data_IF_383763419310
#
_entry.id   IF_383763419310
#
_cell.length_a   1.000
_cell.length_b   1.000
_cell.length_c   1.000
_cell.angle_alpha   90.00
_cell.angle_beta   90.00
_cell.angle_gamma   90.00
#
_symmetry.space_group_name_H-M   'P 1'
#
loop_
_entity.id
_entity.type
_entity.pdbx_description
1 polymer ?
2 non-polymer ?
3 water ?
#
# COMPACT_ATOMS: atom_id res chain seq x y z
N UNK A 2 -0.90 11.82 25.13
CA UNK A 2 -0.69 10.35 25.05
C UNK A 2 0.06 10.02 23.75
N UNK A 3 0.74 8.87 23.71
CA UNK A 3 1.32 8.31 22.48
C UNK A 3 0.35 7.33 21.84
N UNK A 4 0.19 7.40 20.51
CA UNK A 4 -0.49 6.34 19.73
C UNK A 4 0.57 5.49 19.00
N UNK A 5 0.46 4.18 19.16
CA UNK A 5 1.40 3.22 18.54
C UNK A 5 0.65 2.32 17.56
N UNK A 6 1.09 2.29 16.30
CA UNK A 6 0.57 1.34 15.29
C UNK A 6 1.70 0.39 14.89
N UNK A 7 1.50 -0.91 15.17
CA UNK A 7 2.33 -2.03 14.68
C UNK A 7 1.60 -2.69 13.52
N UNK A 8 2.33 -3.02 12.45
CA UNK A 8 1.82 -3.64 11.19
C UNK A 8 2.56 -4.94 10.85
N UNK A 9 3.63 -5.25 11.59
CA UNK A 9 4.41 -6.51 11.40
C UNK A 9 3.55 -7.75 11.67
N UNK A 10 3.83 -8.78 10.89
CA UNK A 10 3.10 -10.07 10.88
C UNK A 10 4.00 -11.20 11.40
N UNK A 11 5.23 -10.91 11.83
CA UNK A 11 6.25 -11.94 12.13
C UNK A 11 6.34 -12.20 13.65
N UNK A 12 5.44 -11.58 14.43
CA UNK A 12 5.34 -11.80 15.88
C UNK A 12 6.65 -11.44 16.55
N UNK A 13 7.21 -12.35 17.34
CA UNK A 13 8.30 -12.10 18.31
C UNK A 13 9.64 -11.91 17.58
N UNK A 14 9.67 -12.17 16.27
CA UNK A 14 10.89 -12.13 15.44
C UNK A 14 10.84 -10.83 14.63
N UNK A 15 9.99 -9.90 15.06
CA UNK A 15 9.77 -8.61 14.37
C UNK A 15 10.85 -7.64 14.82
N UNK A 16 11.71 -7.22 13.87
CA UNK A 16 12.64 -6.07 14.04
C UNK A 16 11.86 -4.78 14.35
N UNK A 17 10.72 -4.50 13.69
CA UNK A 17 9.97 -3.20 13.85
C UNK A 17 9.33 -3.15 15.24
N UNK A 18 8.61 -4.19 15.64
CA UNK A 18 8.09 -4.33 17.04
C UNK A 18 9.26 -4.09 18.02
N UNK A 19 10.42 -4.72 17.82
CA UNK A 19 11.56 -4.57 18.74
C UNK A 19 12.06 -3.12 18.75
N UNK A 20 12.20 -2.49 17.58
CA UNK A 20 12.70 -1.10 17.52
C UNK A 20 11.66 -0.16 18.15
N UNK A 21 10.37 -0.33 17.83
CA UNK A 21 9.27 0.47 18.40
C UNK A 21 9.26 0.30 19.92
N UNK A 22 9.58 -0.87 20.45
CA UNK A 22 9.58 -1.12 21.91
C UNK A 22 10.61 -0.19 22.56
N UNK A 23 11.77 -0.01 21.93
CA UNK A 23 12.88 0.84 22.45
C UNK A 23 12.42 2.30 22.46
N UNK A 24 11.67 2.70 21.44
CA UNK A 24 11.07 4.07 21.37
C UNK A 24 10.09 4.24 22.52
N UNK A 25 9.28 3.22 22.79
CA UNK A 25 8.19 3.31 23.81
C UNK A 25 8.80 3.37 25.22
N UNK A 26 9.89 2.64 25.46
CA UNK A 26 10.54 2.65 26.79
C UNK A 26 10.96 4.09 27.06
N UNK A 27 11.50 4.79 26.04
CA UNK A 27 11.99 6.19 26.19
C UNK A 27 10.80 7.14 26.42
N UNK A 28 9.68 6.96 25.73
CA UNK A 28 8.47 7.80 25.97
C UNK A 28 8.05 7.70 27.42
N UNK A 29 7.86 6.49 27.92
CA UNK A 29 7.32 6.27 29.28
C UNK A 29 8.28 6.84 30.32
N UNK A 30 9.56 6.91 29.99
CA UNK A 30 10.63 7.37 30.91
C UNK A 30 10.60 8.88 31.12
N UNK A 31 10.51 9.68 30.05
CA UNK A 31 10.69 11.15 30.15
C UNK A 31 9.42 11.91 29.78
N UNK A 32 8.35 11.26 29.37
CA UNK A 32 7.16 11.97 28.86
C UNK A 32 6.25 12.42 30.00
N UNK A 33 5.71 13.65 29.92
CA UNK A 33 4.71 14.13 30.87
C UNK A 33 3.46 13.25 30.88
N UNK A 34 3.05 12.71 29.72
CA UNK A 34 1.98 11.68 29.61
C UNK A 34 2.58 10.37 29.10
N UNK A 35 3.13 9.53 30.00
CA UNK A 35 3.71 8.23 29.62
C UNK A 35 2.66 7.28 29.04
N UNK A 36 1.38 7.64 29.09
CA UNK A 36 0.24 6.83 28.56
C UNK A 36 0.49 6.47 27.09
N UNK A 37 0.10 5.25 26.73
CA UNK A 37 0.23 4.74 25.35
C UNK A 37 -1.07 4.05 24.95
N UNK A 38 -1.62 4.46 23.82
CA UNK A 38 -2.74 3.76 23.13
C UNK A 38 -2.13 2.98 21.98
N UNK A 39 -2.55 1.73 21.82
CA UNK A 39 -1.90 0.89 20.80
C UNK A 39 -2.94 0.18 19.93
N UNK A 40 -2.52 -0.15 18.72
CA UNK A 40 -3.31 -0.94 17.76
C UNK A 40 -2.30 -1.73 16.93
N UNK A 41 -2.60 -3.01 16.75
CA UNK A 41 -1.72 -4.01 16.09
C UNK A 41 -2.53 -4.63 14.94
N UNK A 42 -2.38 -4.05 13.74
CA UNK A 42 -3.10 -4.46 12.50
C UNK A 42 -2.57 -5.79 12.01
N UNK A 43 -1.33 -6.10 12.39
CA UNK A 43 -0.66 -7.37 12.07
C UNK A 43 -1.38 -8.57 12.67
N UNK A 44 -1.82 -8.44 13.91
CA UNK A 44 -2.54 -9.49 14.69
C UNK A 44 -4.04 -9.37 14.47
N UNK A 45 -4.51 -8.13 14.27
CA UNK A 45 -5.93 -7.73 14.24
C UNK A 45 -6.18 -6.84 13.02
N UNK A 46 -5.98 -7.37 11.79
CA UNK A 46 -6.09 -6.56 10.58
C UNK A 46 -7.50 -6.00 10.45
N UNK A 47 -7.60 -4.83 9.83
CA UNK A 47 -8.93 -4.27 9.51
C UNK A 47 -9.44 -5.08 8.35
N UNK A 48 -10.73 -5.49 8.35
CA UNK A 48 -11.29 -6.31 7.28
C UNK A 48 -11.12 -5.65 5.90
N UNK A 49 -11.17 -6.46 4.84
CA UNK A 49 -10.82 -6.03 3.47
C UNK A 49 -12.05 -5.45 2.77
N UNK A 50 -13.22 -5.51 3.41
CA UNK A 50 -14.52 -5.07 2.81
C UNK A 50 -14.88 -3.65 3.27
N UNK A 51 -14.34 -3.18 4.38
CA UNK A 51 -14.94 -2.01 5.10
C UNK A 51 -14.61 -0.72 4.33
N UNK A 52 -13.46 -0.66 3.67
CA UNK A 52 -13.09 0.50 2.83
C UNK A 52 -14.13 0.78 1.75
N UNK A 53 -14.44 -0.18 0.87
CA UNK A 53 -15.42 0.04 -0.22
C UNK A 53 -16.72 0.62 0.35
N UNK A 54 -17.21 0.07 1.47
CA UNK A 54 -18.50 0.44 2.08
C UNK A 54 -18.46 1.89 2.55
N UNK A 55 -17.31 2.34 3.08
CA UNK A 55 -17.13 3.70 3.63
C UNK A 55 -17.14 4.71 2.49
N UNK A 56 -16.46 4.39 1.38
CA UNK A 56 -16.35 5.26 0.18
C UNK A 56 -17.75 5.51 -0.40
N UNK A 57 -18.63 4.51 -0.31
CA UNK A 57 -20.04 4.60 -0.77
C UNK A 57 -20.86 5.54 0.12
N UNK A 58 -20.86 5.28 1.43
CA UNK A 58 -21.58 6.11 2.42
C UNK A 58 -21.10 7.56 2.34
N UNK A 59 -19.82 7.76 2.01
CA UNK A 59 -19.18 9.09 2.11
C UNK A 59 -20.12 10.15 1.53
N UNK A 60 -20.80 9.88 0.41
CA UNK A 60 -21.76 10.86 -0.15
C UNK A 60 -23.13 10.19 -0.27
N UNK A 61 -23.79 10.07 0.87
CA UNK A 61 -25.20 9.59 0.98
C UNK A 61 -25.78 10.29 2.20
N UNK A 62 -26.93 10.97 2.09
CA UNK A 62 -27.60 11.47 3.28
C UNK A 62 -27.52 10.34 4.31
N UNK A 63 -26.83 10.54 5.43
CA UNK A 63 -26.64 9.49 6.44
C UNK A 63 -27.81 8.53 6.69
N UNK A 64 -29.05 9.00 6.48
CA UNK A 64 -30.27 8.21 6.75
C UNK A 64 -30.47 7.16 5.66
N UNK A 65 -30.11 7.49 4.42
CA UNK A 65 -30.23 6.55 3.28
C UNK A 65 -29.02 5.60 3.27
N UNK A 66 -28.21 5.62 4.33
CA UNK A 66 -27.05 4.70 4.42
C UNK A 66 -27.55 3.31 4.79
N UNK A 67 -26.72 2.30 4.53
CA UNK A 67 -27.00 0.88 4.84
C UNK A 67 -26.16 0.41 6.04
N UNK A 68 -26.61 -0.63 6.78
CA UNK A 68 -25.88 -1.16 7.94
C UNK A 68 -24.35 -1.15 7.87
N UNK A 69 -23.78 -1.67 6.78
CA UNK A 69 -22.31 -1.85 6.64
C UNK A 69 -21.66 -0.50 6.36
N UNK A 70 -22.35 0.35 5.58
CA UNK A 70 -21.87 1.70 5.23
C UNK A 70 -21.68 2.49 6.52
N UNK A 71 -22.73 2.59 7.35
CA UNK A 71 -22.71 3.29 8.65
C UNK A 71 -21.61 2.70 9.53
N UNK A 72 -21.65 1.39 9.79
CA UNK A 72 -20.66 0.71 10.65
C UNK A 72 -19.25 0.99 10.12
N UNK A 73 -19.09 1.11 8.80
CA UNK A 73 -17.80 1.43 8.13
C UNK A 73 -17.36 2.85 8.49
N UNK A 74 -18.29 3.83 8.47
CA UNK A 74 -17.88 5.24 8.66
C UNK A 74 -17.68 5.53 10.15
N UNK A 75 -18.39 4.78 10.99
CA UNK A 75 -18.22 4.75 12.47
C UNK A 75 -16.81 4.26 12.82
N UNK A 76 -16.35 3.19 12.20
CA UNK A 76 -15.01 2.61 12.43
C UNK A 76 -13.95 3.61 11.97
N UNK A 77 -14.16 4.25 10.82
CA UNK A 77 -13.27 5.32 10.30
C UNK A 77 -13.12 6.39 11.38
N UNK A 78 -14.21 6.81 12.01
CA UNK A 78 -14.22 7.88 13.04
C UNK A 78 -13.45 7.41 14.30
N UNK A 79 -13.70 6.20 14.81
CA UNK A 79 -12.92 5.59 15.91
C UNK A 79 -11.40 5.60 15.63
N UNK A 80 -10.95 5.38 14.39
CA UNK A 80 -9.50 5.32 14.03
C UNK A 80 -8.92 6.74 14.01
N UNK A 81 -9.65 7.70 13.42
CA UNK A 81 -9.29 9.15 13.48
C UNK A 81 -9.26 9.60 14.95
N UNK A 82 -10.32 9.30 15.72
CA UNK A 82 -10.41 9.58 17.18
C UNK A 82 -9.07 9.26 17.86
N UNK A 83 -8.47 8.12 17.55
CA UNK A 83 -7.22 7.66 18.20
C UNK A 83 -6.06 8.59 17.83
N UNK A 84 -5.97 8.98 16.55
CA UNK A 84 -4.84 9.82 16.06
C UNK A 84 -4.96 11.22 16.63
N UNK A 85 -6.17 11.76 16.71
CA UNK A 85 -6.40 13.17 17.16
C UNK A 85 -6.34 13.24 18.69
N UNK A 86 -6.39 12.11 19.36
CA UNK A 86 -6.27 12.03 20.83
C UNK A 86 -4.80 12.05 21.29
N UNK A 87 -3.86 11.72 20.42
CA UNK A 87 -2.43 11.51 20.77
C UNK A 87 -1.63 12.79 20.54
N UNK A 88 -0.71 13.12 21.45
CA UNK A 88 0.18 14.29 21.21
C UNK A 88 1.30 13.85 20.27
N UNK A 89 1.54 12.54 20.13
CA UNK A 89 2.65 11.97 19.33
C UNK A 89 2.28 10.59 18.80
N UNK A 90 2.98 10.18 17.75
CA UNK A 90 2.68 8.97 16.97
C UNK A 90 3.93 8.11 16.84
N UNK A 91 3.75 6.81 17.05
CA UNK A 91 4.74 5.78 16.74
C UNK A 91 4.11 4.79 15.75
N UNK A 92 4.61 4.77 14.51
CA UNK A 92 4.05 3.95 13.40
C UNK A 92 5.16 3.05 12.86
N UNK A 93 5.02 1.74 13.06
CA UNK A 93 6.02 0.73 12.63
C UNK A 93 5.50 0.00 11.40
N UNK A 94 6.09 0.29 10.24
CA UNK A 94 5.73 -0.33 8.94
C UNK A 94 6.96 -0.94 8.28
N UNK A 95 7.11 -2.28 8.35
CA UNK A 95 8.20 -2.97 7.66
C UNK A 95 8.06 -3.04 6.13
N UNK A 96 9.14 -3.40 5.42
CA UNK A 96 9.10 -3.58 3.95
C UNK A 96 8.73 -5.03 3.61
N UNK A 97 7.67 -5.21 2.80
CA UNK A 97 7.20 -6.52 2.29
C UNK A 97 7.05 -6.45 0.76
N UNK A 98 7.78 -7.27 0.02
CA UNK A 98 7.56 -7.41 -1.43
C UNK A 98 7.55 -6.00 -2.05
N UNK A 99 8.56 -5.18 -1.71
CA UNK A 99 8.99 -3.92 -2.40
C UNK A 99 8.02 -2.76 -2.21
N UNK A 100 6.95 -2.95 -1.43
CA UNK A 100 5.90 -1.93 -1.30
C UNK A 100 5.30 -1.88 0.08
N UNK A 101 4.18 -1.17 0.17
CA UNK A 101 3.41 -0.83 1.40
C UNK A 101 2.87 -2.11 2.03
N UNK A 102 2.68 -2.11 3.35
CA UNK A 102 1.95 -3.17 4.09
C UNK A 102 0.52 -3.11 3.58
N UNK A 103 -0.10 -4.25 3.25
CA UNK A 103 -1.55 -4.29 2.89
C UNK A 103 -2.35 -3.67 4.06
N UNK A 104 -1.90 -3.89 5.30
CA UNK A 104 -2.56 -3.45 6.56
C UNK A 104 -2.43 -1.95 6.77
N UNK A 105 -1.27 -1.38 6.48
CA UNK A 105 -1.02 0.09 6.55
C UNK A 105 -1.89 0.77 5.49
N UNK A 106 -1.88 0.31 4.22
CA UNK A 106 -2.69 0.96 3.15
C UNK A 106 -4.18 0.92 3.52
N UNK A 107 -4.64 -0.21 4.05
CA UNK A 107 -6.07 -0.44 4.40
C UNK A 107 -6.44 0.61 5.45
N UNK A 108 -5.63 0.68 6.50
CA UNK A 108 -5.85 1.58 7.66
C UNK A 108 -5.95 3.02 7.17
N UNK A 109 -5.05 3.42 6.28
CA UNK A 109 -4.95 4.82 5.79
C UNK A 109 -6.12 5.08 4.84
N UNK A 110 -6.39 4.17 3.90
CA UNK A 110 -7.52 4.27 2.94
C UNK A 110 -8.81 4.65 3.70
N UNK A 111 -9.10 3.94 4.78
CA UNK A 111 -10.37 4.06 5.56
C UNK A 111 -10.38 5.33 6.43
N UNK A 112 -9.23 5.67 7.04
CA UNK A 112 -9.05 6.99 7.71
C UNK A 112 -9.53 8.10 6.79
N UNK A 113 -9.05 8.10 5.56
CA UNK A 113 -9.32 9.18 4.57
C UNK A 113 -10.77 9.14 4.08
N UNK A 114 -11.65 8.35 4.71
CA UNK A 114 -13.12 8.37 4.44
C UNK A 114 -13.80 9.22 5.51
N UNK A 115 -13.12 9.49 6.62
CA UNK A 115 -13.69 10.29 7.74
C UNK A 115 -13.66 11.76 7.34
N UNK A 116 -14.74 12.55 7.54
CA UNK A 116 -14.80 13.89 6.96
C UNK A 116 -13.59 14.72 7.40
N UNK A 117 -13.15 14.54 8.65
CA UNK A 117 -12.02 15.30 9.26
C UNK A 117 -10.69 14.98 8.57
N UNK A 118 -10.65 14.05 7.59
CA UNK A 118 -9.39 13.62 6.93
C UNK A 118 -9.54 13.69 5.41
N UNK A 119 -10.65 14.22 4.91
CA UNK A 119 -10.94 14.27 3.45
C UNK A 119 -9.81 15.04 2.78
N UNK A 120 -9.94 15.32 1.48
CA UNK A 120 -8.99 16.16 0.71
C UNK A 120 -9.43 17.63 0.87
N UNK A 121 -8.48 18.57 0.94
CA UNK A 121 -8.77 20.02 1.01
C UNK A 121 -9.09 20.50 2.43
N UNK A 122 -9.54 19.59 3.29
CA UNK A 122 -9.67 19.80 4.76
C UNK A 122 -8.27 19.93 5.37
N UNK A 123 -8.09 20.84 6.32
CA UNK A 123 -6.82 21.07 7.07
C UNK A 123 -6.52 19.84 7.94
N UNK A 124 -5.36 19.20 7.80
CA UNK A 124 -5.03 18.05 8.69
C UNK A 124 -5.23 18.47 10.14
N UNK A 125 -5.96 17.68 10.95
CA UNK A 125 -6.15 18.00 12.37
C UNK A 125 -4.89 17.62 13.17
N UNK A 126 -3.88 17.06 12.49
CA UNK A 126 -2.64 16.56 13.12
C UNK A 126 -1.45 17.44 12.78
N UNK A 127 -1.60 18.50 11.98
CA UNK A 127 -0.44 19.29 11.48
C UNK A 127 0.43 19.69 12.67
N UNK A 128 1.75 19.66 12.49
CA UNK A 128 2.71 20.09 13.53
C UNK A 128 3.05 19.00 14.53
N UNK A 129 2.22 17.96 14.62
CA UNK A 129 2.38 16.88 15.64
C UNK A 129 3.53 15.94 15.25
N UNK A 130 4.28 15.45 16.25
CA UNK A 130 5.47 14.61 16.04
C UNK A 130 5.08 13.15 15.81
N UNK A 131 5.82 12.50 14.93
CA UNK A 131 5.63 11.07 14.58
C UNK A 131 7.00 10.46 14.38
N UNK A 132 7.24 9.31 15.02
CA UNK A 132 8.38 8.40 14.69
C UNK A 132 7.80 7.30 13.81
N UNK A 133 8.41 7.09 12.65
CA UNK A 133 8.12 5.97 11.73
C UNK A 133 9.26 4.97 11.83
N UNK A 134 8.97 3.75 12.27
CA UNK A 134 9.96 2.63 12.30
C UNK A 134 9.74 1.72 11.08
N UNK A 135 10.70 1.68 10.17
CA UNK A 135 10.72 0.69 9.05
C UNK A 135 11.93 -0.23 9.24
N UNK A 136 11.85 -1.44 8.70
CA UNK A 136 13.02 -2.32 8.47
C UNK A 136 12.95 -2.91 7.06
N UNK A 137 14.10 -3.30 6.53
CA UNK A 137 14.22 -3.97 5.21
C UNK A 137 15.10 -5.22 5.38
N UNK A 138 14.81 -6.29 4.63
CA UNK A 138 15.67 -7.49 4.53
C UNK A 138 17.07 -7.18 4.00
N UNK A 139 17.15 -6.55 2.82
CA UNK A 139 18.41 -6.22 2.13
C UNK A 139 18.75 -4.75 2.35
N UNK A 140 19.61 -4.19 1.49
CA UNK A 140 20.09 -2.79 1.54
C UNK A 140 19.58 -2.05 0.29
N UNK A 141 19.01 -0.86 0.45
CA UNK A 141 18.14 -0.19 -0.56
C UNK A 141 18.67 1.21 -0.94
N UNK A 142 19.77 1.66 -0.31
CA UNK A 142 20.29 3.04 -0.42
C UNK A 142 20.92 3.33 -1.78
N UNK A 143 21.29 4.60 -2.04
CA UNK A 143 21.90 5.00 -3.31
C UNK A 143 23.12 4.16 -3.62
N UNK A 144 23.16 3.63 -4.85
CA UNK A 144 24.28 2.86 -5.39
C UNK A 144 24.18 1.38 -5.07
N UNK A 145 23.15 0.94 -4.32
CA UNK A 145 22.91 -0.51 -4.14
C UNK A 145 22.13 -0.99 -5.36
N UNK A 146 22.11 -2.31 -5.66
CA UNK A 146 21.29 -2.87 -6.73
C UNK A 146 19.78 -2.69 -6.52
N UNK A 147 19.38 -2.27 -5.31
CA UNK A 147 17.97 -2.25 -4.83
C UNK A 147 17.56 -0.80 -4.53
N UNK A 148 18.32 0.16 -5.07
CA UNK A 148 18.05 1.63 -5.07
C UNK A 148 16.75 1.87 -5.84
N UNK A 149 15.79 2.55 -5.21
CA UNK A 149 14.45 2.82 -5.75
C UNK A 149 13.55 1.59 -5.78
N UNK A 150 13.83 0.55 -4.98
CA UNK A 150 12.96 -0.66 -4.91
C UNK A 150 12.09 -0.64 -3.66
N UNK A 151 12.31 0.31 -2.76
CA UNK A 151 11.38 0.57 -1.63
C UNK A 151 10.33 1.57 -2.10
N UNK A 152 9.22 1.06 -2.62
CA UNK A 152 8.12 1.88 -3.18
C UNK A 152 7.19 2.30 -2.04
N UNK A 153 7.51 1.93 -0.79
CA UNK A 153 6.72 2.20 0.45
C UNK A 153 7.19 3.49 1.14
N UNK A 154 8.49 3.62 1.41
CA UNK A 154 9.07 4.82 2.11
C UNK A 154 8.42 6.10 1.59
N UNK A 155 8.37 6.29 0.27
CA UNK A 155 7.94 7.57 -0.33
C UNK A 155 6.47 7.83 -0.08
N UNK A 156 5.66 6.77 -0.11
CA UNK A 156 4.18 6.87 0.06
C UNK A 156 3.88 7.28 1.50
N UNK A 157 4.55 6.65 2.46
CA UNK A 157 4.29 6.88 3.90
C UNK A 157 4.70 8.30 4.25
N UNK A 158 5.79 8.77 3.64
CA UNK A 158 6.31 10.15 3.84
C UNK A 158 5.38 11.17 3.24
N UNK A 159 4.76 10.88 2.10
CA UNK A 159 3.82 11.84 1.49
C UNK A 159 2.58 11.93 2.37
N UNK A 160 2.07 10.80 2.86
CA UNK A 160 0.82 10.76 3.68
C UNK A 160 1.10 11.43 5.02
N UNK A 161 2.12 10.97 5.72
CA UNK A 161 2.41 11.46 7.09
C UNK A 161 3.05 12.84 7.01
N UNK A 162 4.05 13.02 6.12
CA UNK A 162 4.76 14.29 5.94
C UNK A 162 3.93 15.35 5.21
N UNK A 163 3.64 15.17 3.92
CA UNK A 163 3.05 16.21 3.03
C UNK A 163 1.54 16.37 3.25
N UNK A 164 0.79 15.29 3.45
CA UNK A 164 -0.68 15.42 3.59
C UNK A 164 -1.00 15.80 5.04
N UNK A 165 -0.65 14.93 5.99
CA UNK A 165 -0.99 15.09 7.42
C UNK A 165 -0.13 16.16 8.06
N UNK A 166 1.00 16.50 7.43
CA UNK A 166 1.90 17.59 7.88
C UNK A 166 2.38 17.25 9.31
N UNK A 167 2.66 15.97 9.56
CA UNK A 167 3.25 15.49 10.83
C UNK A 167 4.76 15.76 10.82
N UNK A 168 5.37 15.96 12.00
CA UNK A 168 6.83 16.14 12.13
C UNK A 168 7.47 14.75 12.21
N UNK A 169 8.15 14.31 11.16
CA UNK A 169 8.47 12.88 10.98
C UNK A 169 9.93 12.60 11.34
N UNK A 170 10.15 11.61 12.19
CA UNK A 170 11.49 11.04 12.47
C UNK A 170 11.44 9.59 12.00
N UNK A 171 12.42 9.18 11.18
CA UNK A 171 12.46 7.84 10.52
C UNK A 171 13.60 7.02 11.15
N UNK A 172 13.32 5.77 11.50
CA UNK A 172 14.31 4.76 11.98
C UNK A 172 14.25 3.58 11.01
N UNK A 173 15.28 3.40 10.18
CA UNK A 173 15.36 2.31 9.18
C UNK A 173 16.46 1.33 9.60
N UNK A 174 16.10 0.08 9.92
CA UNK A 174 17.10 -1.01 10.11
C UNK A 174 17.06 -1.89 8.86
N UNK A 175 17.98 -1.65 7.94
CA UNK A 175 18.29 -2.55 6.80
C UNK A 175 19.00 -3.84 7.27
N UNK A 176 19.09 -4.85 6.39
CA UNK A 176 19.95 -6.07 6.50
C UNK A 176 19.44 -7.02 7.60
N UNK A 177 18.12 -7.12 7.75
CA UNK A 177 17.45 -7.98 8.76
C UNK A 177 17.38 -9.44 8.27
N UNK A 178 17.69 -9.68 6.99
CA UNK A 178 17.75 -11.05 6.41
C UNK A 178 19.21 -11.53 6.28
N UNK A 179 20.14 -10.94 7.03
CA UNK A 179 21.58 -11.28 6.96
C UNK A 179 21.87 -12.25 8.11
N UNK A 180 22.21 -13.50 7.78
CA UNK A 180 22.23 -14.66 8.71
C UNK A 180 21.04 -15.57 8.44
N UNK A 181 20.05 -15.05 7.72
CA UNK A 181 18.81 -15.77 7.33
C UNK A 181 18.99 -16.26 5.89
N UNK A 182 19.14 -15.37 4.92
CA UNK A 182 19.47 -15.74 3.52
C UNK A 182 20.99 -15.72 3.39
N UNK A 183 21.62 -16.88 3.07
CA UNK A 183 23.07 -16.96 2.89
C UNK A 183 23.64 -16.01 1.83
N UNK A 184 22.84 -15.67 0.82
CA UNK A 184 23.25 -14.81 -0.31
C UNK A 184 23.69 -13.42 0.20
N UNK A 185 23.39 -13.10 1.47
CA UNK A 185 23.71 -11.78 2.10
C UNK A 185 24.81 -11.94 3.15
N UNK A 186 25.59 -13.03 3.11
CA UNK A 186 26.57 -13.33 4.19
C UNK A 186 27.83 -12.48 4.02
N UNK A 187 27.95 -11.76 2.90
CA UNK A 187 29.01 -10.75 2.71
C UNK A 187 28.71 -9.50 3.56
N UNK A 188 27.54 -9.44 4.21
CA UNK A 188 27.04 -8.26 4.98
C UNK A 188 27.05 -8.51 6.49
N UNK A 189 27.58 -9.64 6.96
CA UNK A 189 27.37 -10.11 8.37
C UNK A 189 27.72 -9.02 9.38
N UNK A 190 28.90 -8.39 9.27
CA UNK A 190 29.41 -7.38 10.26
C UNK A 190 28.71 -6.04 10.06
N UNK A 191 28.73 -5.50 8.84
CA UNK A 191 27.94 -4.30 8.47
C UNK A 191 26.55 -4.41 9.10
N UNK A 192 25.82 -5.50 8.82
CA UNK A 192 24.44 -5.75 9.33
C UNK A 192 24.39 -5.57 10.86
N UNK A 193 25.43 -5.99 11.57
CA UNK A 193 25.46 -5.95 13.06
C UNK A 193 25.59 -4.50 13.53
N UNK A 194 26.58 -3.78 13.00
CA UNK A 194 26.84 -2.37 13.37
C UNK A 194 25.60 -1.54 13.03
N UNK A 195 24.90 -1.90 11.96
CA UNK A 195 23.66 -1.20 11.52
C UNK A 195 22.64 -1.31 12.65
N UNK A 196 22.39 -2.53 13.11
CA UNK A 196 21.42 -2.89 14.19
C UNK A 196 21.69 -2.05 15.44
N UNK A 197 22.92 -2.10 15.96
CA UNK A 197 23.28 -1.41 17.23
C UNK A 197 22.95 0.07 17.05
N UNK A 198 23.37 0.63 15.90
CA UNK A 198 23.25 2.07 15.59
C UNK A 198 21.78 2.49 15.53
N UNK A 199 20.94 1.71 14.83
CA UNK A 199 19.48 2.00 14.68
C UNK A 199 18.73 1.75 16.00
N UNK A 200 19.24 0.87 16.87
CA UNK A 200 18.70 0.69 18.26
C UNK A 200 18.88 2.00 19.04
N UNK A 201 20.07 2.60 19.00
CA UNK A 201 20.31 3.93 19.64
C UNK A 201 19.33 4.93 19.02
N UNK A 202 19.24 5.00 17.69
CA UNK A 202 18.38 5.98 16.96
C UNK A 202 16.93 5.84 17.39
N UNK A 203 16.50 4.62 17.69
CA UNK A 203 15.13 4.33 18.16
C UNK A 203 15.02 4.80 19.61
N UNK A 204 16.04 4.55 20.42
CA UNK A 204 16.13 5.15 21.78
C UNK A 204 16.10 6.68 21.64
N UNK A 205 16.87 7.24 20.70
CA UNK A 205 17.02 8.70 20.52
C UNK A 205 15.67 9.35 20.19
N UNK A 206 14.98 8.82 19.19
CA UNK A 206 13.67 9.32 18.72
C UNK A 206 12.64 9.31 19.87
N UNK A 207 12.69 8.32 20.76
CA UNK A 207 11.79 8.24 21.92
C UNK A 207 12.02 9.37 22.90
N UNK A 208 13.29 9.66 23.19
CA UNK A 208 13.71 10.78 24.09
C UNK A 208 13.20 12.09 23.48
N UNK A 209 13.33 12.24 22.15
CA UNK A 209 13.05 13.51 21.41
C UNK A 209 11.52 13.71 21.33
N UNK A 210 10.79 12.63 21.08
CA UNK A 210 9.30 12.64 21.13
C UNK A 210 8.82 13.11 22.51
N UNK A 211 9.28 12.44 23.58
CA UNK A 211 8.98 12.76 25.00
C UNK A 211 9.14 14.25 25.32
N UNK A 212 10.14 14.94 24.74
CA UNK A 212 10.49 16.32 25.13
C UNK A 212 9.90 17.37 24.16
N UNK A 213 9.12 16.95 23.15
CA UNK A 213 8.69 17.90 22.08
C UNK A 213 7.76 18.97 22.61
N UNK A 214 7.03 18.76 23.70
CA UNK A 214 6.12 19.81 24.23
C UNK A 214 6.97 20.94 24.79
N UNK A 215 7.91 20.59 25.69
CA UNK A 215 8.99 21.47 26.21
C UNK A 215 9.70 22.23 25.08
N UNK A 216 10.26 21.53 24.10
CA UNK A 216 11.02 22.09 22.95
C UNK A 216 10.17 23.09 22.15
N UNK A 217 8.85 22.90 22.08
CA UNK A 217 7.95 23.86 21.36
C UNK A 217 7.74 25.13 22.19
N UNK A 218 7.54 25.02 23.51
CA UNK A 218 7.32 26.17 24.43
C UNK A 218 8.60 27.01 24.54
N UNK A 219 9.76 26.39 24.38
CA UNK A 219 11.09 27.05 24.39
C UNK A 219 11.39 27.70 23.02
N UNK A 220 10.51 27.56 22.03
CA UNK A 220 10.74 28.07 20.64
C UNK A 220 10.27 29.54 20.58
N UNK A 221 11.13 30.44 20.07
CA UNK A 221 10.91 31.92 20.12
C UNK A 221 10.80 32.52 18.71
N UNK A 222 11.55 32.02 17.72
CA UNK A 222 11.51 32.54 16.32
C UNK A 222 10.23 32.05 15.65
N UNK A 223 9.31 32.96 15.32
CA UNK A 223 8.02 32.61 14.67
C UNK A 223 7.83 33.40 13.37
N UNK A 224 8.94 33.77 12.72
CA UNK A 224 9.01 34.41 11.37
C UNK A 224 7.97 35.54 11.26
N UNK A 225 7.80 36.36 12.30
CA UNK A 225 7.05 37.63 12.18
C UNK A 225 7.87 38.56 11.30
N UNK A 226 7.21 39.41 10.53
CA UNK A 226 7.89 40.35 9.59
C UNK A 226 8.72 41.35 10.40
N UNK A 227 9.76 41.87 9.76
CA UNK A 227 10.60 42.99 10.26
C UNK A 227 11.52 43.46 9.13
N UNK B 2 -5.89 -18.95 -22.78
CA UNK B 2 -6.99 -18.09 -22.33
C UNK B 2 -6.43 -16.74 -21.86
N UNK B 3 -7.33 -15.78 -21.66
CA UNK B 3 -7.00 -14.46 -21.04
C UNK B 3 -7.32 -14.53 -19.54
N UNK B 4 -6.42 -14.00 -18.71
CA UNK B 4 -6.71 -13.78 -17.27
C UNK B 4 -6.93 -12.28 -17.04
N UNK B 5 -8.07 -11.92 -16.44
CA UNK B 5 -8.42 -10.50 -16.11
C UNK B 5 -8.56 -10.32 -14.59
N UNK B 6 -7.94 -9.29 -14.05
CA UNK B 6 -8.06 -8.90 -12.62
C UNK B 6 -8.65 -7.50 -12.57
N UNK B 7 -9.72 -7.32 -11.78
CA UNK B 7 -10.21 -5.97 -11.39
C UNK B 7 -9.96 -5.78 -9.88
N UNK B 8 -9.78 -4.52 -9.52
CA UNK B 8 -9.49 -4.00 -8.14
C UNK B 8 -10.38 -2.79 -7.80
N UNK B 9 -11.06 -2.20 -8.79
CA UNK B 9 -11.92 -1.00 -8.62
C UNK B 9 -12.99 -1.31 -7.57
N UNK B 10 -13.38 -0.31 -6.79
CA UNK B 10 -14.52 -0.41 -5.81
C UNK B 10 -15.64 0.54 -6.24
N UNK B 11 -15.57 1.12 -7.44
CA UNK B 11 -16.53 2.15 -7.90
C UNK B 11 -17.65 1.55 -8.75
N UNK B 12 -17.57 0.28 -9.10
CA UNK B 12 -18.63 -0.42 -9.85
C UNK B 12 -18.89 0.25 -11.17
N UNK B 13 -20.17 0.51 -11.47
CA UNK B 13 -20.65 1.14 -12.75
C UNK B 13 -19.79 2.33 -13.14
N UNK B 14 -19.20 3.05 -12.18
CA UNK B 14 -18.50 4.33 -12.48
C UNK B 14 -16.99 4.13 -12.74
N UNK B 15 -16.50 2.88 -12.74
CA UNK B 15 -15.05 2.61 -12.87
C UNK B 15 -14.53 3.03 -14.24
N UNK B 16 -13.42 3.77 -14.27
CA UNK B 16 -12.72 4.12 -15.53
C UNK B 16 -11.87 2.94 -15.95
N UNK B 17 -11.33 2.21 -14.97
CA UNK B 17 -10.44 1.05 -15.21
C UNK B 17 -11.26 -0.16 -15.70
N UNK B 18 -12.43 -0.41 -15.14
CA UNK B 18 -13.29 -1.54 -15.64
C UNK B 18 -13.65 -1.23 -17.10
N UNK B 19 -14.08 0.01 -17.38
CA UNK B 19 -14.51 0.48 -18.72
C UNK B 19 -13.38 0.23 -19.72
N UNK B 20 -12.17 0.67 -19.38
CA UNK B 20 -10.99 0.56 -20.26
C UNK B 20 -10.59 -0.91 -20.44
N UNK B 21 -10.63 -1.70 -19.36
CA UNK B 21 -10.31 -3.15 -19.38
C UNK B 21 -11.28 -3.92 -20.29
N UNK B 22 -12.55 -3.51 -20.36
CA UNK B 22 -13.51 -4.19 -21.28
C UNK B 22 -13.02 -3.99 -22.72
N UNK B 23 -12.57 -2.78 -23.07
CA UNK B 23 -12.14 -2.45 -24.46
C UNK B 23 -11.06 -3.43 -24.90
N UNK B 24 -10.16 -3.79 -23.99
CA UNK B 24 -9.07 -4.78 -24.26
C UNK B 24 -9.69 -6.16 -24.45
N UNK B 25 -10.62 -6.52 -23.58
CA UNK B 25 -11.23 -7.87 -23.56
C UNK B 25 -12.11 -8.03 -24.80
N UNK B 26 -12.82 -6.98 -25.20
CA UNK B 26 -13.65 -7.00 -26.43
C UNK B 26 -12.77 -7.40 -27.61
N UNK B 27 -11.60 -6.80 -27.72
CA UNK B 27 -10.67 -7.07 -28.84
C UNK B 27 -10.23 -8.52 -28.75
N UNK B 28 -10.02 -9.04 -27.53
CA UNK B 28 -9.66 -10.46 -27.29
C UNK B 28 -10.79 -11.35 -27.81
N UNK B 29 -11.89 -11.43 -27.07
CA UNK B 29 -13.02 -12.33 -27.41
C UNK B 29 -13.33 -12.25 -28.90
N UNK B 30 -13.39 -11.04 -29.46
CA UNK B 30 -13.79 -10.82 -30.86
C UNK B 30 -12.76 -11.46 -31.81
N UNK B 31 -11.47 -11.12 -31.70
CA UNK B 31 -10.47 -11.54 -32.73
C UNK B 31 -9.30 -12.33 -32.13
N UNK B 32 -9.58 -13.23 -31.18
CA UNK B 32 -8.53 -14.03 -30.50
C UNK B 32 -8.82 -15.52 -30.58
N UNK B 33 -7.79 -16.37 -30.71
CA UNK B 33 -7.97 -17.82 -30.58
C UNK B 33 -8.24 -18.09 -29.09
N UNK B 34 -8.32 -19.34 -28.65
CA UNK B 34 -8.75 -19.68 -27.26
C UNK B 34 -9.30 -18.41 -26.60
N UNK B 35 -10.42 -17.84 -27.11
CA UNK B 35 -10.93 -16.56 -26.61
C UNK B 35 -11.59 -16.57 -25.22
N UNK B 36 -11.49 -17.67 -24.47
CA UNK B 36 -12.06 -17.77 -23.09
C UNK B 36 -11.40 -16.71 -22.19
N UNK B 37 -12.11 -16.26 -21.16
CA UNK B 37 -11.60 -15.22 -20.21
C UNK B 37 -11.89 -15.61 -18.76
N UNK B 38 -10.86 -16.05 -18.03
CA UNK B 38 -10.95 -16.23 -16.55
C UNK B 38 -10.73 -14.86 -15.89
N UNK B 39 -11.55 -14.51 -14.91
CA UNK B 39 -11.57 -13.15 -14.28
C UNK B 39 -11.72 -13.25 -12.77
N UNK B 40 -11.27 -12.21 -12.09
CA UNK B 40 -11.33 -12.10 -10.62
C UNK B 40 -11.36 -10.61 -10.27
N UNK B 41 -12.38 -10.25 -9.50
CA UNK B 41 -12.70 -8.87 -9.10
C UNK B 41 -12.47 -8.76 -7.60
N UNK B 42 -11.27 -8.31 -7.23
CA UNK B 42 -10.87 -8.14 -5.82
C UNK B 42 -11.60 -6.94 -5.21
N UNK B 43 -12.17 -6.08 -6.06
CA UNK B 43 -12.96 -4.93 -5.60
C UNK B 43 -14.34 -5.35 -5.13
N UNK B 44 -14.88 -6.42 -5.70
CA UNK B 44 -16.21 -6.97 -5.35
C UNK B 44 -16.01 -8.17 -4.44
N UNK B 45 -14.99 -8.97 -4.72
CA UNK B 45 -14.65 -10.15 -3.88
C UNK B 45 -13.21 -10.03 -3.41
N UNK B 46 -12.96 -9.19 -2.38
CA UNK B 46 -11.61 -9.08 -1.80
C UNK B 46 -11.11 -10.38 -1.17
N UNK B 47 -9.81 -10.62 -1.29
CA UNK B 47 -9.16 -11.69 -0.49
C UNK B 47 -9.18 -11.27 0.98
N UNK B 48 -9.49 -12.20 1.91
CA UNK B 48 -9.51 -11.89 3.35
C UNK B 48 -8.21 -11.25 3.84
N UNK B 49 -8.28 -10.42 4.88
CA UNK B 49 -7.14 -9.59 5.36
C UNK B 49 -6.21 -10.42 6.25
N UNK B 50 -6.61 -11.65 6.59
CA UNK B 50 -5.91 -12.54 7.56
C UNK B 50 -5.12 -13.60 6.81
N UNK B 51 -5.27 -13.66 5.50
CA UNK B 51 -4.89 -14.87 4.72
C UNK B 51 -3.39 -14.77 4.42
N UNK B 52 -2.90 -13.58 4.07
CA UNK B 52 -1.45 -13.36 3.84
C UNK B 52 -0.61 -13.80 5.06
N UNK B 53 -0.90 -13.30 6.28
CA UNK B 53 -0.14 -13.67 7.50
C UNK B 53 -0.15 -15.21 7.68
N UNK B 54 -1.31 -15.84 7.49
CA UNK B 54 -1.54 -17.28 7.69
C UNK B 54 -0.64 -18.10 6.75
N UNK B 55 -0.56 -17.71 5.49
CA UNK B 55 0.30 -18.35 4.45
C UNK B 55 1.77 -18.18 4.83
N UNK B 56 2.16 -16.98 5.28
CA UNK B 56 3.56 -16.68 5.67
C UNK B 56 3.90 -17.55 6.90
N UNK B 57 2.99 -17.68 7.86
CA UNK B 57 3.22 -18.42 9.12
C UNK B 57 3.29 -19.92 8.88
N UNK B 58 2.36 -20.47 8.07
CA UNK B 58 2.30 -21.90 7.70
C UNK B 58 3.69 -22.43 7.32
N UNK B 59 4.49 -21.60 6.65
CA UNK B 59 5.80 -22.03 6.07
C UNK B 59 6.81 -22.25 7.19
N UNK B 60 6.44 -21.95 8.44
CA UNK B 60 7.30 -22.13 9.64
C UNK B 60 6.78 -23.30 10.48
N UNK B 61 5.53 -23.71 10.23
CA UNK B 61 4.91 -24.87 10.93
C UNK B 61 5.17 -26.10 10.09
N UNK B 62 5.63 -27.21 10.70
CA UNK B 62 5.84 -28.46 9.99
C UNK B 62 4.58 -28.84 9.20
N UNK B 63 4.72 -29.36 7.96
CA UNK B 63 3.56 -29.61 7.10
C UNK B 63 2.53 -30.55 7.72
N UNK B 64 3.01 -31.63 8.33
CA UNK B 64 2.22 -32.68 8.99
C UNK B 64 1.34 -32.10 10.10
N UNK B 65 1.73 -30.98 10.70
CA UNK B 65 1.03 -30.41 11.88
C UNK B 65 0.40 -29.06 11.54
N UNK B 66 0.28 -28.69 10.27
CA UNK B 66 -0.25 -27.35 9.93
C UNK B 66 -1.75 -27.27 10.26
N UNK B 67 -2.21 -26.09 10.66
CA UNK B 67 -3.62 -25.79 10.98
C UNK B 67 -4.43 -25.62 9.69
N UNK B 68 -5.71 -26.06 9.64
CA UNK B 68 -6.53 -25.91 8.44
C UNK B 68 -6.44 -24.51 7.80
N UNK B 69 -6.54 -23.45 8.60
CA UNK B 69 -6.46 -22.04 8.15
C UNK B 69 -5.09 -21.80 7.48
N UNK B 70 -4.03 -22.45 7.96
CA UNK B 70 -2.64 -22.34 7.42
C UNK B 70 -2.59 -23.11 6.09
N UNK B 71 -3.07 -24.36 6.06
CA UNK B 71 -3.16 -25.17 4.81
C UNK B 71 -4.06 -24.44 3.79
N UNK B 72 -5.20 -23.92 4.24
CA UNK B 72 -6.24 -23.27 3.41
C UNK B 72 -5.62 -22.05 2.69
N UNK B 73 -4.80 -21.26 3.39
CA UNK B 73 -4.17 -20.04 2.82
C UNK B 73 -3.16 -20.45 1.74
N UNK B 74 -2.32 -21.44 2.00
CA UNK B 74 -1.31 -21.89 1.01
C UNK B 74 -2.01 -22.49 -0.21
N UNK B 75 -3.15 -23.16 -0.02
CA UNK B 75 -3.97 -23.67 -1.16
C UNK B 75 -4.45 -22.49 -2.02
N UNK B 76 -4.96 -21.45 -1.37
CA UNK B 76 -5.57 -20.27 -2.06
C UNK B 76 -4.47 -19.58 -2.89
N UNK B 77 -3.28 -19.40 -2.29
CA UNK B 77 -2.08 -18.88 -2.96
C UNK B 77 -1.78 -19.71 -4.20
N UNK B 78 -1.83 -21.04 -4.08
CA UNK B 78 -1.55 -22.01 -5.16
C UNK B 78 -2.60 -21.87 -6.27
N UNK B 79 -3.82 -21.52 -5.93
CA UNK B 79 -4.96 -21.42 -6.87
C UNK B 79 -4.85 -20.10 -7.66
N UNK B 80 -4.48 -19.02 -6.98
CA UNK B 80 -4.26 -17.70 -7.65
C UNK B 80 -3.03 -17.79 -8.57
N UNK B 81 -1.99 -18.51 -8.13
CA UNK B 81 -0.82 -18.78 -9.01
C UNK B 81 -1.29 -19.61 -10.22
N UNK B 82 -2.10 -20.68 -9.99
CA UNK B 82 -2.65 -21.59 -11.04
C UNK B 82 -3.29 -20.74 -12.16
N UNK B 83 -4.18 -19.83 -11.77
CA UNK B 83 -4.88 -18.88 -12.68
C UNK B 83 -3.88 -18.22 -13.63
N UNK B 84 -2.78 -17.68 -13.10
CA UNK B 84 -1.81 -16.86 -13.88
C UNK B 84 -0.99 -17.74 -14.81
N UNK B 85 -0.46 -18.86 -14.28
CA UNK B 85 0.34 -19.87 -15.03
C UNK B 85 -0.49 -20.38 -16.20
N UNK B 86 -1.82 -20.39 -16.10
CA UNK B 86 -2.73 -21.03 -17.09
C UNK B 86 -3.08 -20.08 -18.26
N UNK B 87 -2.76 -18.79 -18.19
CA UNK B 87 -3.20 -17.77 -19.18
C UNK B 87 -2.10 -17.48 -20.19
N UNK B 88 -2.49 -17.21 -21.45
CA UNK B 88 -1.53 -16.84 -22.53
C UNK B 88 -1.23 -15.34 -22.39
N UNK B 89 -2.22 -14.56 -21.92
CA UNK B 89 -2.15 -13.08 -21.80
C UNK B 89 -2.77 -12.62 -20.47
N UNK B 90 -2.36 -11.45 -19.98
CA UNK B 90 -2.86 -10.90 -18.69
C UNK B 90 -3.43 -9.49 -18.86
N UNK B 91 -4.53 -9.23 -18.14
CA UNK B 91 -5.26 -7.94 -18.14
C UNK B 91 -5.51 -7.51 -16.69
N UNK B 92 -4.75 -6.51 -16.26
CA UNK B 92 -4.65 -6.13 -14.84
C UNK B 92 -5.02 -4.66 -14.73
N UNK B 93 -6.09 -4.37 -13.98
CA UNK B 93 -6.66 -3.01 -13.86
C UNK B 93 -6.58 -2.56 -12.40
N UNK B 94 -5.80 -1.51 -12.16
CA UNK B 94 -5.58 -0.99 -10.79
C UNK B 94 -5.53 0.54 -10.80
N UNK B 95 -6.61 1.19 -10.29
CA UNK B 95 -6.64 2.64 -10.12
C UNK B 95 -5.64 3.17 -9.09
N UNK B 96 -5.40 4.48 -9.09
CA UNK B 96 -4.58 5.11 -8.04
C UNK B 96 -5.50 5.51 -6.89
N UNK B 97 -5.20 5.03 -5.68
CA UNK B 97 -6.05 5.26 -4.48
C UNK B 97 -5.20 5.81 -3.33
N UNK B 98 -5.47 7.06 -2.95
CA UNK B 98 -4.81 7.70 -1.81
C UNK B 98 -3.30 7.69 -2.09
N UNK B 99 -2.95 8.08 -3.33
CA UNK B 99 -1.56 8.33 -3.78
C UNK B 99 -0.78 7.02 -3.88
N UNK B 100 -1.39 5.90 -3.47
CA UNK B 100 -0.66 4.61 -3.39
C UNK B 100 -1.36 3.47 -4.10
N UNK B 101 -1.01 2.26 -3.69
CA UNK B 101 -1.43 1.01 -4.38
C UNK B 101 -2.78 0.57 -3.84
N UNK B 102 -3.58 -0.09 -4.68
CA UNK B 102 -4.87 -0.70 -4.25
C UNK B 102 -4.57 -1.65 -3.09
N UNK B 103 -5.24 -1.45 -1.95
CA UNK B 103 -5.11 -2.37 -0.79
C UNK B 103 -5.32 -3.81 -1.27
N UNK B 104 -6.23 -4.04 -2.23
CA UNK B 104 -6.59 -5.41 -2.69
C UNK B 104 -5.51 -5.95 -3.62
N UNK B 105 -4.89 -5.11 -4.46
CA UNK B 105 -3.82 -5.56 -5.39
C UNK B 105 -2.60 -6.07 -4.61
N UNK B 106 -2.20 -5.37 -3.54
CA UNK B 106 -1.03 -5.75 -2.72
C UNK B 106 -1.33 -7.06 -1.99
N UNK B 107 -2.52 -7.18 -1.39
CA UNK B 107 -2.92 -8.44 -0.71
C UNK B 107 -2.76 -9.59 -1.71
N UNK B 108 -3.29 -9.42 -2.92
CA UNK B 108 -3.25 -10.44 -4.02
C UNK B 108 -1.80 -10.74 -4.36
N UNK B 109 -0.98 -9.72 -4.57
CA UNK B 109 0.49 -9.88 -4.85
C UNK B 109 1.20 -10.48 -3.62
N UNK B 110 0.90 -10.02 -2.40
CA UNK B 110 1.53 -10.56 -1.17
C UNK B 110 1.28 -12.07 -1.10
N UNK B 111 0.04 -12.50 -1.33
CA UNK B 111 -0.37 -13.92 -1.14
C UNK B 111 0.10 -14.76 -2.33
N UNK B 112 0.08 -14.23 -3.55
CA UNK B 112 0.81 -14.84 -4.70
C UNK B 112 2.25 -15.18 -4.32
N UNK B 113 2.98 -14.27 -3.67
CA UNK B 113 4.45 -14.46 -3.50
C UNK B 113 4.73 -15.39 -2.31
N UNK B 114 3.71 -15.94 -1.64
CA UNK B 114 3.96 -16.98 -0.60
C UNK B 114 4.01 -18.38 -1.25
N UNK B 115 3.59 -18.50 -2.51
CA UNK B 115 3.65 -19.79 -3.25
C UNK B 115 5.10 -20.03 -3.69
N UNK B 116 5.64 -21.25 -3.52
CA UNK B 116 7.05 -21.51 -3.80
C UNK B 116 7.45 -21.28 -5.27
N UNK B 117 6.49 -21.19 -6.19
CA UNK B 117 6.77 -20.92 -7.62
C UNK B 117 7.10 -19.43 -7.85
N UNK B 118 6.67 -18.57 -6.93
CA UNK B 118 6.78 -17.09 -7.05
C UNK B 118 7.92 -16.55 -6.17
N UNK B 119 8.50 -17.44 -5.36
CA UNK B 119 9.42 -17.13 -4.24
C UNK B 119 10.74 -16.57 -4.76
N UNK B 120 11.46 -15.84 -3.91
CA UNK B 120 12.77 -15.24 -4.24
C UNK B 120 13.75 -16.35 -4.68
N UNK B 121 14.48 -16.11 -5.78
CA UNK B 121 15.52 -17.02 -6.27
C UNK B 121 15.01 -17.97 -7.33
N UNK B 122 13.70 -18.12 -7.45
CA UNK B 122 13.08 -19.03 -8.45
C UNK B 122 12.79 -18.18 -9.69
N UNK B 123 12.80 -18.79 -10.88
CA UNK B 123 12.53 -18.06 -12.13
C UNK B 123 11.02 -17.79 -12.26
N UNK B 124 10.65 -16.63 -12.79
CA UNK B 124 9.22 -16.31 -13.03
C UNK B 124 8.62 -17.37 -13.93
N UNK B 125 7.54 -18.04 -13.46
CA UNK B 125 6.78 -18.96 -14.31
C UNK B 125 5.90 -18.21 -15.32
N UNK B 126 6.04 -16.88 -15.40
CA UNK B 126 5.15 -16.02 -16.22
C UNK B 126 6.02 -15.18 -17.15
N UNK B 127 7.31 -15.45 -17.16
CA UNK B 127 8.30 -14.60 -17.86
C UNK B 127 7.98 -14.58 -19.36
N UNK B 128 8.01 -13.40 -19.97
CA UNK B 128 7.83 -13.26 -21.43
C UNK B 128 6.36 -13.17 -21.82
N UNK B 129 5.45 -13.48 -20.89
CA UNK B 129 3.99 -13.47 -21.20
C UNK B 129 3.53 -12.03 -21.34
N UNK B 130 2.63 -11.76 -22.32
CA UNK B 130 2.11 -10.41 -22.54
C UNK B 130 1.15 -10.00 -21.42
N UNK B 131 1.16 -8.72 -21.05
CA UNK B 131 0.31 -8.17 -19.96
C UNK B 131 -0.03 -6.72 -20.26
N UNK B 132 -1.31 -6.38 -20.14
CA UNK B 132 -1.77 -4.97 -20.24
C UNK B 132 -2.16 -4.53 -18.84
N UNK B 133 -1.68 -3.36 -18.45
CA UNK B 133 -1.99 -2.74 -17.14
C UNK B 133 -2.84 -1.50 -17.42
N UNK B 134 -4.07 -1.52 -16.93
CA UNK B 134 -5.03 -0.39 -16.99
C UNK B 134 -5.05 0.25 -15.61
N UNK B 135 -4.70 1.53 -15.56
CA UNK B 135 -4.73 2.34 -14.31
C UNK B 135 -5.33 3.68 -14.64
N UNK B 136 -5.87 4.37 -13.64
CA UNK B 136 -6.52 5.68 -13.83
C UNK B 136 -6.19 6.60 -12.66
N UNK B 137 -6.17 7.90 -12.94
CA UNK B 137 -5.88 8.93 -11.92
C UNK B 137 -6.91 10.03 -12.05
N UNK B 138 -7.33 10.61 -10.94
CA UNK B 138 -8.30 11.72 -10.93
C UNK B 138 -7.61 13.00 -11.35
N UNK B 139 -6.34 13.16 -10.94
CA UNK B 139 -5.57 14.37 -11.26
C UNK B 139 -4.66 14.13 -12.44
N UNK B 140 -3.70 15.04 -12.65
CA UNK B 140 -2.59 14.92 -13.62
C UNK B 140 -1.27 14.82 -12.85
N UNK B 141 -0.51 13.75 -13.07
CA UNK B 141 0.70 13.36 -12.29
C UNK B 141 1.93 13.37 -13.21
N UNK B 142 1.81 14.06 -14.36
CA UNK B 142 2.86 14.13 -15.39
C UNK B 142 4.07 14.95 -14.96
N UNK B 143 5.19 14.85 -15.71
CA UNK B 143 6.30 15.79 -15.54
C UNK B 143 5.80 17.22 -15.80
N UNK B 144 6.16 18.16 -14.93
CA UNK B 144 5.83 19.60 -15.09
C UNK B 144 4.66 20.02 -14.21
N UNK B 145 4.12 19.10 -13.41
CA UNK B 145 2.89 19.32 -12.61
C UNK B 145 3.21 19.30 -11.12
N UNK B 146 2.42 20.01 -10.29
CA UNK B 146 2.63 19.96 -8.83
C UNK B 146 2.51 18.55 -8.25
N UNK B 147 1.88 17.62 -8.96
CA UNK B 147 1.60 16.25 -8.45
C UNK B 147 2.58 15.24 -9.07
N UNK B 148 3.70 15.72 -9.60
CA UNK B 148 4.73 14.84 -10.19
C UNK B 148 5.43 14.05 -9.07
N UNK B 149 5.58 12.73 -9.26
CA UNK B 149 6.14 11.82 -8.24
C UNK B 149 5.15 11.48 -7.14
N UNK B 150 3.87 11.91 -7.26
CA UNK B 150 2.82 11.66 -6.23
C UNK B 150 2.02 10.38 -6.51
N UNK B 151 2.26 9.68 -7.63
CA UNK B 151 1.69 8.34 -7.87
C UNK B 151 2.71 7.30 -7.40
N UNK B 152 2.52 6.76 -6.19
CA UNK B 152 3.45 5.79 -5.56
C UNK B 152 3.06 4.36 -5.91
N UNK B 153 2.04 4.19 -6.76
CA UNK B 153 1.56 2.87 -7.25
C UNK B 153 2.27 2.49 -8.56
N UNK B 154 2.28 3.38 -9.55
CA UNK B 154 2.73 3.01 -10.93
C UNK B 154 4.10 2.32 -10.84
N UNK B 155 5.05 2.92 -10.11
CA UNK B 155 6.42 2.35 -9.98
C UNK B 155 6.40 0.95 -9.40
N UNK B 156 5.53 0.66 -8.43
CA UNK B 156 5.55 -0.62 -7.68
C UNK B 156 4.95 -1.76 -8.53
N UNK B 157 3.84 -1.48 -9.20
CA UNK B 157 3.19 -2.48 -10.10
C UNK B 157 4.18 -2.84 -11.23
N UNK B 158 4.89 -1.85 -11.75
CA UNK B 158 5.90 -2.06 -12.81
C UNK B 158 7.06 -2.91 -12.30
N UNK B 159 7.43 -2.77 -11.02
CA UNK B 159 8.53 -3.60 -10.44
C UNK B 159 8.10 -5.07 -10.38
N UNK B 160 6.94 -5.34 -9.77
CA UNK B 160 6.39 -6.74 -9.69
C UNK B 160 6.22 -7.24 -11.12
N UNK B 161 5.36 -6.60 -11.91
CA UNK B 161 4.92 -7.18 -13.20
C UNK B 161 6.08 -7.20 -14.20
N UNK B 162 6.86 -6.11 -14.32
CA UNK B 162 7.99 -6.03 -15.24
C UNK B 162 9.23 -6.70 -14.69
N UNK B 163 9.74 -6.24 -13.55
CA UNK B 163 11.11 -6.59 -13.08
C UNK B 163 11.12 -7.95 -12.36
N UNK B 164 10.02 -8.40 -11.75
CA UNK B 164 10.01 -9.70 -10.99
C UNK B 164 9.40 -10.79 -11.88
N UNK B 165 8.22 -10.50 -12.43
CA UNK B 165 7.40 -11.46 -13.22
C UNK B 165 7.86 -11.47 -14.68
N UNK B 166 8.58 -10.43 -15.12
CA UNK B 166 9.31 -10.37 -16.42
C UNK B 166 8.30 -10.49 -17.56
N UNK B 167 7.07 -10.02 -17.33
CA UNK B 167 6.00 -9.92 -18.36
C UNK B 167 6.45 -8.86 -19.36
N UNK B 168 6.13 -9.05 -20.64
CA UNK B 168 6.25 -8.01 -21.69
C UNK B 168 5.06 -7.08 -21.50
N UNK B 169 5.25 -6.02 -20.71
CA UNK B 169 4.18 -5.19 -20.08
C UNK B 169 3.90 -3.92 -20.89
N UNK B 170 2.64 -3.72 -21.24
CA UNK B 170 2.12 -2.48 -21.90
C UNK B 170 1.15 -1.80 -20.94
N UNK B 171 1.39 -0.52 -20.63
CA UNK B 171 0.58 0.23 -19.63
C UNK B 171 -0.36 1.20 -20.36
N UNK B 172 -1.66 1.14 -20.06
CA UNK B 172 -2.68 2.07 -20.59
C UNK B 172 -3.23 2.90 -19.41
N UNK B 173 -3.00 4.22 -19.42
CA UNK B 173 -3.26 5.08 -18.22
C UNK B 173 -4.21 6.23 -18.54
N UNK B 174 -5.33 6.33 -17.80
CA UNK B 174 -6.28 7.46 -17.96
C UNK B 174 -6.17 8.42 -16.79
N UNK B 175 -5.99 9.71 -17.08
CA UNK B 175 -5.82 10.75 -16.03
C UNK B 175 -7.05 11.66 -16.03
N UNK B 176 -7.11 12.58 -15.08
CA UNK B 176 -8.17 13.60 -15.01
C UNK B 176 -9.54 12.90 -15.04
N UNK B 177 -9.70 11.90 -14.19
CA UNK B 177 -10.96 11.11 -14.10
C UNK B 177 -11.91 11.76 -13.11
N UNK B 178 -11.49 12.83 -12.43
CA UNK B 178 -12.38 13.59 -11.52
C UNK B 178 -12.78 14.93 -12.13
N UNK B 179 -12.29 15.26 -13.33
CA UNK B 179 -12.78 16.47 -14.05
C UNK B 179 -14.26 16.24 -14.33
N UNK B 180 -15.12 17.05 -13.73
CA UNK B 180 -16.58 16.83 -13.80
C UNK B 180 -17.15 16.49 -12.44
N UNK B 181 -16.34 15.97 -11.51
CA UNK B 181 -16.78 15.56 -10.14
C UNK B 181 -16.25 16.57 -9.12
N UNK B 182 -15.00 17.00 -9.26
CA UNK B 182 -14.44 18.06 -8.40
C UNK B 182 -14.63 19.40 -9.09
N UNK B 183 -15.49 20.29 -8.54
CA UNK B 183 -15.70 21.62 -9.10
C UNK B 183 -14.44 22.44 -9.43
N UNK B 184 -13.32 22.20 -8.74
CA UNK B 184 -12.05 22.97 -8.88
C UNK B 184 -11.24 22.47 -10.07
N UNK B 185 -11.82 21.62 -10.92
CA UNK B 185 -11.13 21.04 -12.11
C UNK B 185 -11.89 21.43 -13.39
N UNK B 186 -12.81 22.39 -13.32
CA UNK B 186 -13.60 22.76 -14.53
C UNK B 186 -12.66 23.43 -15.53
N UNK B 187 -11.42 23.69 -15.11
CA UNK B 187 -10.41 24.34 -15.98
C UNK B 187 -9.79 23.29 -16.92
N UNK B 188 -10.41 22.12 -17.02
CA UNK B 188 -9.84 20.97 -17.78
C UNK B 188 -10.95 20.15 -18.45
N UNK B 189 -12.16 20.71 -18.56
CA UNK B 189 -13.38 19.98 -19.01
C UNK B 189 -13.15 19.30 -20.37
N UNK B 190 -12.48 19.99 -21.30
CA UNK B 190 -12.31 19.51 -22.69
C UNK B 190 -11.02 18.70 -22.79
N UNK B 191 -9.96 19.11 -22.10
CA UNK B 191 -8.72 18.29 -22.05
C UNK B 191 -9.09 16.92 -21.48
N UNK B 192 -9.74 16.90 -20.31
CA UNK B 192 -10.18 15.67 -19.62
C UNK B 192 -10.85 14.70 -20.61
N UNK B 193 -11.86 15.22 -21.35
CA UNK B 193 -12.65 14.50 -22.38
C UNK B 193 -11.72 13.93 -23.46
N UNK B 194 -10.70 14.69 -23.84
CA UNK B 194 -9.76 14.38 -24.95
C UNK B 194 -8.76 13.31 -24.51
N UNK B 195 -8.42 13.25 -23.22
CA UNK B 195 -7.57 12.16 -22.66
C UNK B 195 -8.41 10.89 -22.62
N UNK B 196 -9.69 11.00 -22.26
CA UNK B 196 -10.64 9.84 -22.22
C UNK B 196 -10.61 9.11 -23.57
N UNK B 197 -10.97 9.82 -24.65
CA UNK B 197 -11.11 9.23 -26.01
C UNK B 197 -9.76 8.62 -26.44
N UNK B 198 -8.66 9.35 -26.18
CA UNK B 198 -7.29 8.86 -26.45
C UNK B 198 -7.03 7.54 -25.72
N UNK B 199 -7.20 7.49 -24.39
CA UNK B 199 -6.84 6.29 -23.59
C UNK B 199 -7.76 5.13 -23.99
N UNK B 200 -9.03 5.42 -24.30
CA UNK B 200 -9.98 4.44 -24.90
C UNK B 200 -9.36 3.81 -26.15
N UNK B 201 -8.85 4.63 -27.08
CA UNK B 201 -8.23 4.13 -28.33
C UNK B 201 -6.95 3.38 -27.97
N UNK B 202 -6.19 3.88 -26.99
CA UNK B 202 -4.98 3.19 -26.45
C UNK B 202 -5.41 1.83 -25.90
N UNK B 203 -6.54 1.80 -25.19
CA UNK B 203 -7.15 0.55 -24.66
C UNK B 203 -7.52 -0.37 -25.83
N UNK B 204 -8.09 0.14 -26.94
CA UNK B 204 -8.45 -0.75 -28.08
C UNK B 204 -7.16 -1.28 -28.73
N UNK B 205 -6.15 -0.42 -28.87
CA UNK B 205 -4.83 -0.75 -29.45
C UNK B 205 -4.23 -1.95 -28.71
N UNK B 206 -4.14 -1.84 -27.38
CA UNK B 206 -3.55 -2.85 -26.47
C UNK B 206 -4.24 -4.21 -26.71
N UNK B 207 -5.57 -4.19 -26.76
CA UNK B 207 -6.41 -5.37 -27.06
C UNK B 207 -5.93 -6.09 -28.31
N UNK B 208 -5.90 -5.38 -29.45
CA UNK B 208 -5.51 -5.96 -30.76
C UNK B 208 -4.16 -6.67 -30.62
N UNK B 209 -3.13 -5.98 -30.16
CA UNK B 209 -1.78 -6.60 -30.00
C UNK B 209 -1.81 -7.72 -28.96
N UNK B 210 -2.73 -7.70 -28.01
CA UNK B 210 -2.85 -8.81 -27.04
C UNK B 210 -3.36 -10.06 -27.77
N UNK B 211 -4.31 -9.87 -28.70
CA UNK B 211 -5.02 -10.94 -29.44
C UNK B 211 -4.11 -11.52 -30.53
N UNK B 212 -3.41 -10.66 -31.28
CA UNK B 212 -2.43 -11.03 -32.32
C UNK B 212 -1.82 -12.41 -32.03
X LIG C 1 12.85 -7.36 2.72
X LIG C 1 13.24 -6.55 1.72
X LIG C 1 14.33 -5.94 1.77
X LIG C 1 12.44 -6.33 0.62
X LIG C 1 11.24 -6.97 0.44
X LIG C 1 10.57 -6.74 -0.58
X LIG C 1 10.82 -7.85 1.47
X LIG C 1 9.68 -8.49 1.35
X LIG C 1 9.31 -9.34 2.35
X LIG C 1 8.09 -10.03 2.23
X LIG C 1 7.65 -10.88 3.21
X LIG C 1 6.34 -11.59 3.06
X LIG C 1 8.45 -11.07 4.38
X LIG C 1 8.00 -11.98 5.49
X LIG C 1 9.64 -10.40 4.51
X LIG C 1 10.09 -9.53 3.51
X LIG C 1 11.29 -8.85 3.60
X LIG C 1 11.71 -7.99 2.59
X LIG C 1 12.12 -8.99 4.81
X LIG C 1 11.63 -8.01 5.85
X LIG C 1 11.79 -6.67 5.36
X LIG C 1 12.30 -8.19 7.22
X LIG C 1 11.97 -9.50 7.70
X LIG C 1 11.82 -7.14 8.23
X LIG C 1 12.47 -7.38 9.48
X LIG C 1 10.33 -7.19 8.38
X LIG C 1 9.94 -6.44 9.54
X LIG C 1 9.38 -7.23 10.79
X LIG C 1 9.27 -6.17 11.86
X LIG C 1 8.03 -7.78 10.37
X LIG C 1 10.41 -8.28 11.09
X LIG D 1 -7.03 10.20 -7.75
X LIG D 1 -5.81 10.75 -7.68
X LIG D 1 -5.34 11.37 -8.65
X LIG D 1 -5.02 10.63 -6.57
X LIG D 1 -5.44 9.97 -5.45
X LIG D 1 -4.72 9.88 -4.48
X LIG D 1 -6.73 9.41 -5.47
X LIG D 1 -7.17 8.78 -4.40
X LIG D 1 -8.44 8.26 -4.46
X LIG D 1 -8.94 7.61 -3.32
X LIG D 1 -10.20 7.07 -3.30
X LIG D 1 -10.69 6.34 -2.07
X LIG D 1 -11.02 7.16 -4.46
X LIG D 1 -12.41 6.55 -4.48
X LIG D 1 -10.54 7.79 -5.58
X LIG D 1 -9.25 8.35 -5.60
X LIG D 1 -8.74 9.02 -6.72
X LIG D 1 -7.48 9.57 -6.69
X LIG D 1 -9.55 9.13 -7.94
X LIG D 1 -9.25 7.97 -8.85
X LIG D 1 -7.95 8.12 -9.39
X LIG D 1 -10.27 7.84 -9.98
X LIG D 1 -11.61 7.85 -9.45
X LIG D 1 -10.11 6.55 -10.77
X LIG D 1 -10.92 6.60 -11.94
X LIG D 1 -10.50 5.35 -9.95
X LIG D 1 -10.45 4.17 -10.79
X LIG D 1 -11.78 3.28 -10.91
X LIG D 1 -11.51 2.24 -11.97
X LIG D 1 -12.01 2.71 -9.52
X LIG D 1 -12.86 4.28 -11.33
#
# INVERSE_FOLDING_TARGET
MSLFRLDTSILGTRSSTIALADLVEREWRATAPDPSVVRRHLGEDPLPATVWAAAVAAQFVPPARRAPEEREALSLAAALVDELVAAEALLLAAPLYNFGVSQHLKTWVDLLLTDPRMAAGTESPLAGRPAVLVTARGGAYGPGTPREGWDHAIGWMRRIFGDVWKLELTVVERELTLVGIDPALDRFKELAERVRVTTEEQARAAGRRLAAREGAFLALEHHHHHH
MSLFRLDTSILGTRSSTIALADLVEREWRATAPDPSVVRRHLGEDPLPATVWAAAVAAQFVPPARRAPEEREALSLAAALVDELVAAEALLLAAPLYNFGVSQHLKTWVDLLLTDPRMAAGTESPLAGRPAVLVTARGGAYGPGTPREGWDHAIGWMRRIFGDVWKLELTVVERELTLVGIDPALDRFKELAERVRVTTEEQARAAGRRLAAREGAFLALEHHHHHH
FMN N1 C2 O2 N3 C4 O4 C4A N5 C5A C6 C7 C7M C8 C8M C9 C9A N10 C10 C1' C2' O2' C3' O3' C4' O4' C5' O5' P O1P O2P O3P
FMN N1 C2 O2 N3 C4 O4 C4A N5 C5A C6 C7 C7M C8 C8M C9 C9A N10 C10 C1' C2' O2' C3' O3' C4' O4' C5' O5' P O1P O2P O3P
#
